data_IF_278770054760
#
_entry.id   IF_278770054760
#
_cell.length_a   1.000
_cell.length_b   1.000
_cell.length_c   1.000
_cell.angle_alpha   90.00
_cell.angle_beta   90.00
_cell.angle_gamma   90.00
#
_symmetry.space_group_name_H-M   'P 1'
#
loop_
_entity.id
_entity.type
_entity.pdbx_description
1 polymer ?
#
# COMPACT_ATOMS: atom_id res chain seq x y z
N UNK A 1 -2.51 -23.01 -3.25
CA UNK A 1 -1.64 -23.90 -2.35
C UNK A 1 -0.58 -23.24 -1.73
N UNK A 2 -0.26 -22.35 -2.06
CA UNK A 2 0.39 -20.84 -1.17
C UNK A 2 -0.53 -20.42 0.20
N UNK A 3 -1.81 -19.87 -0.47
CA UNK A 3 -2.93 -19.00 0.21
C UNK A 3 -3.22 -20.38 1.21
N UNK A 4 -3.37 -21.03 1.04
CA UNK A 4 -4.16 -22.54 2.23
C UNK A 4 -2.36 -23.39 2.68
N UNK A 5 -1.25 -22.71 2.63
CA UNK A 5 0.03 -22.83 3.60
C UNK A 5 -0.20 -21.99 4.87
N UNK A 6 -0.69 -20.41 3.90
CA UNK A 6 -0.50 -19.53 5.05
C UNK A 6 -1.86 -19.71 6.12
N UNK A 7 -2.96 -20.98 5.73
CA UNK A 7 -4.01 -20.69 6.33
C UNK A 7 -3.78 -21.74 7.41
N UNK A 8 -3.21 -23.07 7.12
CA UNK A 8 -3.03 -24.07 7.57
C UNK A 8 -1.56 -24.21 8.46
N UNK A 9 -0.43 -23.39 8.11
CA UNK A 9 0.59 -22.88 9.35
C UNK A 9 -0.36 -21.52 10.29
N UNK A 10 -0.31 -21.91 11.35
CA UNK A 10 -1.21 -20.57 11.95
C UNK A 10 -0.09 -19.53 12.32
N UNK A 11 0.91 -19.73 11.16
CA UNK A 11 1.74 -18.23 11.14
C UNK A 11 1.42 -17.12 11.22
N UNK A 12 0.32 -16.37 11.14
CA UNK A 12 -0.45 -14.98 11.22
C UNK A 12 -0.64 -15.18 12.69
N UNK A 13 0.11 -15.29 13.75
CA UNK A 13 0.15 -14.71 14.93
C UNK A 13 0.61 -14.12 16.19
N UNK A 14 2.27 -14.23 16.15
CA UNK A 14 3.07 -13.36 16.79
C UNK A 14 2.88 -12.20 15.67
N UNK A 15 2.96 -11.16 17.17
CA UNK A 15 2.98 -9.78 16.65
C UNK A 15 4.51 -9.70 16.47
N UNK A 16 5.29 -10.12 15.37
CA UNK A 16 6.51 -10.15 15.40
C UNK A 16 7.29 -9.07 15.17
N UNK A 17 7.90 -8.31 16.52
CA UNK A 17 8.65 -6.77 16.86
C UNK A 17 9.28 -6.52 15.53
N UNK A 18 9.09 -5.77 14.31
CA UNK A 18 9.87 -5.62 13.46
C UNK A 18 11.26 -5.33 13.55
N UNK A 19 12.35 -4.96 12.93
CA UNK A 19 13.59 -5.62 13.16
C UNK A 19 14.52 -4.10 13.82
N UNK A 20 13.68 -2.99 13.87
CA UNK A 20 13.63 -1.86 14.80
C UNK A 20 13.63 -2.05 16.30
N UNK A 21 12.17 -2.70 16.46
CA UNK A 21 11.82 -3.24 17.85
C UNK A 21 12.61 -4.60 18.41
N UNK A 22 13.26 -5.65 17.57
CA UNK A 22 13.98 -6.04 18.30
C UNK A 22 15.44 -5.97 18.63
N UNK A 23 15.74 -4.93 18.02
CA UNK A 23 17.51 -3.71 17.94
C UNK A 23 16.72 -3.25 19.48
N UNK A 24 15.78 -2.33 19.33
CA UNK A 24 15.78 -1.99 20.85
C UNK A 24 15.39 -2.65 21.48
N UNK A 25 14.72 -3.60 22.08
CA UNK A 25 14.67 -4.95 22.70
C UNK A 25 16.28 -5.04 23.03
N UNK A 26 16.91 -5.36 22.50
CA UNK A 26 18.46 -5.76 22.80
C UNK A 26 19.03 -4.87 23.58
N UNK A 27 18.83 -3.56 22.93
CA UNK A 27 19.79 -2.74 23.53
C UNK A 27 19.09 -2.50 25.18
N UNK A 28 17.82 -1.84 25.18
CA UNK A 28 17.21 -1.98 26.45
C UNK A 28 17.73 -2.95 27.21
N UNK A 29 17.69 -4.42 27.17
CA UNK A 29 18.37 -5.64 28.12
C UNK A 29 19.72 -4.93 28.47
N UNK A 30 20.42 -4.89 27.49
CA UNK A 30 21.81 -4.75 27.66
C UNK A 30 21.87 -3.10 28.44
N UNK A 31 21.28 -2.19 28.03
CA UNK A 31 21.06 -1.40 28.94
C UNK A 31 20.72 -1.34 30.54
N UNK A 32 19.62 -1.91 30.67
CA UNK A 32 19.34 -2.32 31.88
C UNK A 32 20.81 -3.18 32.58
N UNK A 33 21.54 -3.95 32.18
CA UNK A 33 22.92 -5.10 32.86
C UNK A 33 23.53 -4.49 32.70
N UNK A 34 24.42 -3.38 32.14
CA UNK A 34 25.64 -2.01 32.17
C UNK A 34 24.83 -1.28 33.51
N UNK A 35 23.77 -1.29 33.64
CA UNK A 35 22.75 -0.43 34.60
C UNK A 35 22.63 1.17 33.96
N UNK A 36 21.44 1.89 34.40
CA UNK A 36 21.14 3.19 33.81
C UNK A 36 21.58 4.03 34.34
N UNK A 37 22.41 3.83 35.31
CA UNK A 37 23.60 5.06 35.76
C UNK A 37 25.04 4.83 35.53
N UNK A 38 25.20 4.13 34.60
CA UNK A 38 26.70 4.30 33.67
C UNK A 38 26.15 5.12 32.76
N UNK A 39 27.10 5.71 32.35
CA UNK A 39 26.92 6.35 30.99
C UNK A 39 26.44 5.68 29.84
N UNK A 40 27.81 4.18 29.78
CA UNK A 40 26.66 3.71 28.63
C UNK A 40 25.08 2.99 28.48
N UNK A 41 25.05 2.15 30.00
CA UNK A 41 23.67 1.49 29.90
C UNK A 41 22.90 3.00 29.98
N UNK A 42 22.78 4.12 30.09
CA UNK A 42 22.01 5.03 30.39
C UNK A 42 22.31 5.58 28.61
N UNK A 43 22.65 5.73 28.00
CA UNK A 43 23.28 5.79 25.84
C UNK A 43 22.24 4.58 25.87
N UNK A 44 22.58 3.63 25.85
CA UNK A 44 22.10 2.22 25.49
C UNK A 44 20.17 2.55 25.18
N UNK A 45 19.68 2.50 27.06
CA UNK A 45 18.74 2.76 26.92
C UNK A 45 18.28 3.97 25.88
N UNK A 46 18.49 5.62 26.22
CA UNK A 46 17.88 6.21 25.23
C UNK A 46 17.68 5.84 23.97
N UNK A 47 18.92 5.08 23.39
CA UNK A 47 19.05 4.60 21.87
C UNK A 47 18.01 3.71 21.75
N UNK A 48 17.68 2.57 22.79
CA UNK A 48 16.43 1.46 22.49
C UNK A 48 15.12 2.56 22.67
N UNK A 49 14.67 3.66 22.96
CA UNK A 49 13.69 3.94 23.67
C UNK A 49 13.48 4.91 22.21
N UNK A 50 13.74 5.10 21.74
CA UNK A 50 14.29 5.93 19.65
C UNK A 50 13.99 4.99 19.14
N UNK A 51 14.20 3.67 19.25
CA UNK A 51 14.43 2.89 18.00
C UNK A 51 13.02 1.95 18.26
N UNK A 52 12.30 2.05 19.34
CA UNK A 52 10.98 1.86 19.80
C UNK A 52 9.93 2.78 18.54
N UNK A 53 10.27 3.94 19.28
CA UNK A 53 9.22 4.73 18.23
C UNK A 53 9.67 4.65 16.74
N UNK A 54 11.17 4.36 16.40
CA UNK A 54 11.10 4.13 14.82
C UNK A 54 10.32 2.90 14.16
N UNK A 55 9.87 1.65 15.31
CA UNK A 55 9.62 0.64 14.82
C UNK A 55 7.99 0.70 15.21
N UNK A 56 7.55 1.49 15.87
CA UNK A 56 6.33 1.53 16.42
C UNK A 56 5.52 2.70 14.84
N UNK A 57 6.32 3.69 14.54
CA UNK A 57 6.10 4.43 13.43
C UNK A 57 6.30 3.43 11.83
N UNK A 58 7.08 2.78 12.09
CA UNK A 58 7.11 1.86 10.44
C UNK A 58 6.24 1.14 10.45
N UNK A 59 5.90 -0.07 11.43
CA UNK A 59 4.33 -0.63 11.58
C UNK A 59 3.06 0.09 11.03
N UNK A 60 3.31 1.46 11.56
CA UNK A 60 1.67 2.27 11.23
C UNK A 60 1.98 2.80 9.90
N UNK A 61 3.18 2.93 9.19
CA UNK A 61 3.50 3.25 7.72
C UNK A 61 3.29 2.52 6.85
N UNK A 62 3.32 0.60 7.35
CA UNK A 62 3.52 -0.49 6.61
C UNK A 62 1.31 -0.72 6.59
N UNK A 63 1.06 -0.29 7.87
CA UNK A 63 -0.32 -0.80 7.77
C UNK A 63 -1.20 0.29 7.04
N UNK A 64 -1.04 1.87 6.79
CA UNK A 64 -1.60 2.43 5.81
C UNK A 64 -1.59 2.36 4.74
N UNK A 65 -0.59 1.75 3.97
CA UNK A 65 0.40 1.18 2.64
C UNK A 65 -0.71 -0.12 2.37
N UNK A 66 -1.02 -0.98 3.13
CA UNK A 66 -1.34 -1.76 3.24
C UNK A 66 -2.99 -1.81 3.10
N UNK A 67 -3.54 -0.70 3.89
CA UNK A 67 -4.83 -0.65 3.76
C UNK A 67 -5.16 0.67 2.95
N UNK A 68 -4.76 0.64 2.56
CA UNK A 68 -4.80 2.41 1.66
C UNK A 68 -4.54 2.41 0.13
N UNK A 69 -3.39 1.44 0.18
CA UNK A 69 -2.98 1.46 -1.99
C UNK A 69 -3.11 -0.01 -1.65
N UNK A 70 -2.70 -1.25 -1.36
CA UNK A 70 -2.36 -2.92 -1.42
C UNK A 70 -3.96 -2.97 -1.56
N UNK A 71 -4.52 -2.79 -0.55
CA UNK A 71 -6.00 -3.38 -0.56
C UNK A 71 -6.69 -3.00 -1.72
N UNK A 72 -7.13 -1.82 -1.57
CA UNK A 72 -8.00 -1.42 -3.23
C UNK A 72 -7.25 -2.41 -4.14
N UNK A 73 -6.18 -2.07 -4.85
CA UNK A 73 -5.17 -2.94 -6.35
C UNK A 73 -5.88 -4.45 -5.75
N UNK A 74 -5.72 -5.35 -4.81
CA UNK A 74 -6.19 -6.15 -4.56
C UNK A 74 -7.27 -6.84 -4.97
N UNK A 75 -8.49 -5.88 -4.18
CA UNK A 75 -9.79 -6.14 -4.23
C UNK A 75 -10.60 -5.93 -5.70
N UNK A 76 -10.05 -5.12 -6.97
CA UNK A 76 -10.12 -5.24 -8.15
C UNK A 76 -9.06 -6.10 -8.64
N UNK A 77 -8.21 -6.45 -8.15
CA UNK A 77 -7.93 -8.24 -8.93
C UNK A 77 -8.47 -9.42 -8.59
N UNK A 78 -9.01 -9.55 -7.82
CA UNK A 78 -9.84 -11.02 -6.49
C UNK A 78 -11.07 -10.70 -7.67
N UNK A 79 -12.03 -9.22 -7.59
CA UNK A 79 -13.53 -8.99 -8.32
C UNK A 79 -13.39 -8.62 -9.52
N UNK A 80 -13.02 -7.46 -9.51
CA UNK A 80 -13.80 -7.16 -10.81
C UNK A 80 -13.18 -7.47 -11.92
N UNK A 81 -11.62 -8.12 -11.76
CA UNK A 81 -10.65 -8.06 -13.04
C UNK A 81 -10.78 -9.60 -13.23
N UNK A 82 -11.62 -10.32 -12.48
CA UNK A 82 -11.91 -11.62 -12.62
C UNK A 82 -13.42 -11.38 -13.37
N UNK A 83 -14.00 -10.93 -13.19
CA UNK A 83 -15.83 -10.81 -13.51
C UNK A 83 -15.43 -10.48 -15.08
N UNK A 84 -14.42 -9.68 -15.22
CA UNK A 84 -14.47 -8.59 -16.98
C UNK A 84 -13.70 -10.11 -17.59
N UNK A 85 -12.96 -10.57 -16.90
CA UNK A 85 -12.14 -11.80 -17.57
C UNK A 85 -13.18 -13.05 -17.90
N UNK A 86 -14.15 -13.09 -17.08
CA UNK A 86 -15.16 -13.92 -17.65
C UNK A 86 -16.17 -13.20 -18.41
N UNK A 87 -16.49 -12.51 -18.07
CA UNK A 87 -17.41 -11.82 -19.61
C UNK A 87 -16.63 -11.88 -20.59
N UNK A 88 -15.97 -11.71 -20.78
CA UNK A 88 -15.34 -11.69 -22.03
C UNK A 88 -14.99 -12.57 -22.97
N UNK A 89 -15.07 -13.67 -22.01
CA UNK A 89 -15.06 -15.11 -22.49
C UNK A 89 -16.22 -15.33 -23.20
N UNK A 90 -17.63 -15.72 -22.32
CA UNK A 90 -18.85 -15.17 -22.65
C UNK A 90 -19.16 -14.76 -24.14
N UNK A 91 -18.64 -13.46 -23.78
CA UNK A 91 -18.89 -12.59 -25.31
C UNK A 91 -18.35 -13.78 -26.42
N UNK A 92 -17.28 -13.81 -26.35
CA UNK A 92 -16.11 -14.96 -27.33
C UNK A 92 -17.32 -15.72 -27.55
N UNK A 93 -17.37 -16.81 -26.84
CA UNK A 93 -18.61 -17.63 -27.13
C UNK A 93 -19.61 -17.16 -27.52
N UNK A 94 -20.64 -16.46 -27.46
CA UNK A 94 -21.62 -15.59 -28.04
C UNK A 94 -21.42 -15.43 -29.71
N UNK A 95 -20.46 -14.88 -29.63
CA UNK A 95 -19.96 -14.31 -31.09
C UNK A 95 -19.31 -15.47 -31.89
N UNK A 96 -18.85 -16.28 -31.67
CA UNK A 96 -19.01 -18.07 -31.69
C UNK A 96 -20.58 -18.48 -32.30
N UNK A 97 -21.17 -18.38 -31.46
CA UNK A 97 -22.16 -18.90 -31.35
C UNK A 97 -23.26 -18.18 -32.67
N UNK A 98 -22.67 -16.99 -32.52
CA UNK A 98 -23.68 -16.15 -33.70
C UNK A 98 -23.12 -16.42 -35.10
N UNK A 99 -21.79 -16.50 -35.14
CA UNK A 99 -21.02 -16.98 -36.22
C UNK A 99 -21.49 -18.48 -37.00
N UNK A 100 -22.14 -19.48 -36.09
CA UNK A 100 -22.74 -20.42 -36.24
C UNK A 100 -24.04 -20.54 -36.81
N UNK A 101 -24.57 -19.76 -36.44
CA UNK A 101 -26.01 -19.02 -36.29
C UNK A 101 -26.04 -18.41 -37.73
N UNK A 102 -25.47 -17.68 -38.41
CA UNK A 102 -25.27 -16.95 -39.31
C UNK A 102 -24.81 -18.05 -40.69
N UNK A 103 -23.59 -19.13 -40.43
CA UNK A 103 -23.71 -20.40 -41.07
C UNK A 103 -25.01 -21.17 -41.60
N UNK A 104 -25.71 -21.26 -41.00
CA UNK A 104 -26.55 -22.11 -40.70
C UNK A 104 -27.92 -21.75 -41.41
N UNK A 105 -28.44 -20.15 -41.71
CA UNK A 105 -28.89 -19.73 -42.12
C UNK A 105 -28.73 -19.34 -43.90
N UNK A 106 -27.40 -19.85 -44.07
CA UNK A 106 -26.99 -18.92 -45.17
C UNK A 106 -27.16 -20.67 -45.81
N UNK A 107 -26.52 -21.76 -44.79
CA UNK A 107 -26.84 -23.59 -45.51
C UNK A 107 -28.66 -23.83 -45.61
N UNK A 108 -29.68 -22.80 -45.10
CA UNK A 108 -30.77 -23.53 -45.05
C UNK A 108 -31.01 -23.36 -46.40
N UNK A 109 -32.05 -24.75 -47.09
CA UNK A 109 -32.14 -24.93 -48.49
C UNK A 109 -33.94 -24.51 -48.72
N UNK A 110 -35.27 -24.66 -47.22
CA UNK A 110 -36.20 -24.88 -47.46
C UNK A 110 -37.07 -23.54 -47.18
N UNK A 111 -37.60 -22.78 -47.47
CA UNK A 111 -38.34 -21.53 -47.02
C UNK A 111 -38.78 -22.30 -45.17
N UNK A 112 -38.96 -22.97 -44.88
CA UNK A 112 -39.54 -23.65 -43.52
C UNK A 112 -38.10 -23.27 -42.67
N UNK A 113 -36.91 -24.23 -43.36
CA UNK A 113 -35.68 -24.18 -42.74
C UNK A 113 -34.83 -22.92 -42.61
N UNK A 114 -35.34 -22.14 -43.65
CA UNK A 114 -34.54 -20.53 -43.36
C UNK A 114 -35.78 -19.79 -42.48
N UNK A 115 -37.11 -19.71 -42.41
CA UNK A 115 -37.82 -18.87 -41.47
C UNK A 115 -37.29 -19.49 -39.59
N UNK A 116 -37.46 -20.71 -39.66
CA UNK A 116 -36.68 -21.55 -38.57
C UNK A 116 -34.96 -21.02 -37.89
N UNK A 117 -34.31 -20.86 -38.94
CA UNK A 117 -32.85 -20.55 -39.35
C UNK A 117 -32.89 -19.24 -38.42
N UNK A 118 -33.86 -17.93 -39.36
CA UNK A 118 -33.64 -16.57 -39.31
C UNK A 118 -34.31 -16.59 -38.10
N UNK A 119 -35.30 -17.04 -37.23
CA UNK A 119 -35.76 -16.80 -35.81
C UNK A 119 -34.55 -16.74 -34.83
N UNK A 120 -33.87 -18.82 -35.03
CA UNK A 120 -32.86 -18.73 -34.12
C UNK A 120 -31.87 -17.13 -34.20
N UNK A 121 -31.22 -17.51 -35.90
CA UNK A 121 -30.06 -15.94 -35.53
C UNK A 121 -30.48 -14.77 -34.98
N UNK A 122 -32.08 -14.10 -34.86
CA UNK A 122 -32.72 -13.08 -33.93
C UNK A 122 -32.38 -13.00 -32.81
N UNK A 123 -32.48 -14.34 -32.12
CA UNK A 123 -32.31 -14.68 -30.66
C UNK A 123 -31.22 -14.90 -30.36
N UNK A 124 -30.23 -15.52 -31.32
CA UNK A 124 -28.74 -15.32 -30.95
C UNK A 124 -27.98 -13.80 -31.06
N UNK A 125 -28.19 -13.15 -31.93
CA UNK A 125 -27.73 -11.66 -32.02
C UNK A 125 -28.57 -10.85 -31.10
N UNK A 126 -29.55 -10.76 -30.30
CA UNK A 126 -30.15 -10.50 -29.39
C UNK A 126 -29.16 -10.62 -28.00
N UNK A 127 -28.53 -12.27 -27.81
CA UNK A 127 -28.10 -12.61 -26.95
C UNK A 127 -26.72 -11.70 -27.20
N UNK A 128 -25.73 -11.69 -27.83
CA UNK A 128 -25.05 -11.49 -28.13
C UNK A 128 -24.67 -9.99 -27.84
N UNK A 129 -25.65 -8.73 -28.43
CA UNK A 129 -25.67 -7.83 -28.27
C UNK A 129 -25.81 -7.45 -26.91
N UNK A 130 -26.41 -7.69 -25.62
CA UNK A 130 -26.78 -8.06 -24.99
C UNK A 130 -25.66 -8.25 -23.90
N UNK A 131 -24.59 -9.08 -24.16
CA UNK A 131 -23.63 -10.03 -23.64
C UNK A 131 -22.31 -8.61 -23.91
N UNK A 132 -22.44 -8.13 -25.49
CA UNK A 132 -21.68 -7.42 -25.69
C UNK A 132 -21.99 -5.52 -24.46
N UNK A 133 -23.04 -5.32 -24.74
CA UNK A 133 -23.23 -4.44 -23.67
C UNK A 133 -22.72 -4.48 -22.09
N UNK A 134 -23.05 -5.68 -21.86
CA UNK A 134 -22.57 -6.06 -20.35
C UNK A 134 -21.46 -6.00 -20.10
N UNK A 135 -20.03 -6.50 -21.49
CA UNK A 135 -18.54 -6.36 -21.33
C UNK A 135 -18.37 -4.84 -21.32
N UNK A 136 -18.77 -3.89 -22.06
CA UNK A 136 -18.75 -2.76 -22.36
C UNK A 136 -18.83 -2.15 -21.38
N UNK A 137 -19.85 -1.94 -20.32
CA UNK A 137 -19.70 -1.35 -18.92
C UNK A 137 -18.93 -1.55 -18.28
N UNK A 138 -18.86 -2.85 -17.75
CA UNK A 138 -17.83 -3.15 -17.36
C UNK A 138 -15.96 -2.73 -17.78
N UNK A 139 -15.66 -2.56 -19.00
CA UNK A 139 -14.63 -2.03 -19.18
C UNK A 139 -14.77 -0.58 -19.08
N UNK A 140 -15.90 -0.03 -18.86
CA UNK A 140 -15.85 1.44 -18.96
C UNK A 140 -15.37 1.53 -17.14
N UNK A 141 -15.90 0.88 -16.35
CA UNK A 141 -15.68 1.23 -14.61
C UNK A 141 -14.34 1.12 -14.66
N UNK A 142 -12.81 0.03 -15.45
CA UNK A 142 -11.88 0.47 -15.19
C UNK A 142 -11.38 1.41 -15.35
N UNK A 143 -11.43 2.66 -15.80
CA UNK A 143 -10.87 4.14 -15.71
C UNK A 143 -11.74 4.65 -14.71
N UNK A 144 -12.11 4.25 -14.25
CA UNK A 144 -12.98 4.86 -12.44
C UNK A 144 -11.90 4.56 -11.73
N UNK A 145 -11.72 2.95 -11.48
CA UNK A 145 -10.67 1.81 -10.81
C UNK A 145 -9.57 2.11 -11.04
N UNK A 146 -8.46 2.72 -12.29
CA UNK A 146 -7.52 3.14 -12.33
C UNK A 146 -7.34 4.77 -11.68
N UNK A 147 -8.11 5.42 -11.73
CA UNK A 147 -8.45 7.10 -11.31
C UNK A 147 -8.30 6.85 -9.58
N UNK A 148 -8.86 5.84 -8.91
CA UNK A 148 -8.93 5.71 -7.62
C UNK A 148 -7.42 4.97 -7.21
N UNK A 149 -6.79 3.98 -7.89
CA UNK A 149 -5.51 3.64 -7.72
C UNK A 149 -4.58 4.26 -8.10
N UNK A 150 -4.65 5.78 -8.91
CA UNK A 150 -3.89 6.68 -8.87
C UNK A 150 -3.61 7.46 -7.44
N UNK A 151 -5.12 7.65 -6.86
CA UNK A 151 -5.18 8.48 -5.77
C UNK A 151 -4.36 7.19 -4.76
N UNK A 152 -4.36 6.19 -4.49
CA UNK A 152 -4.10 5.68 -3.54
C UNK A 152 -2.13 5.26 -3.67
N UNK A 153 -1.71 5.60 -4.52
CA UNK A 153 -0.22 5.94 -4.54
C UNK A 153 0.00 7.04 -4.74
N UNK A 154 -1.11 7.94 -4.77
CA UNK A 154 -0.07 9.46 -3.80
C UNK A 154 -0.43 9.15 -2.28
N UNK A 155 -1.76 8.77 -2.16
CA UNK A 155 -1.95 8.36 -0.20
C UNK A 155 -0.72 7.40 0.10
N UNK A 156 -0.08 6.49 -0.25
CA UNK A 156 0.85 6.36 -0.61
C UNK A 156 2.76 6.79 -0.39
N UNK A 157 2.63 7.75 -1.33
CA UNK A 157 4.03 8.66 -0.76
C UNK A 157 3.83 9.57 -0.14
N UNK A 158 2.56 9.83 0.17
CA UNK A 158 2.82 10.93 1.22
C UNK A 158 2.98 10.46 3.01
N UNK A 159 1.89 8.78 2.78
CA UNK A 159 2.39 7.83 3.87
C UNK A 159 4.21 7.85 4.28
N UNK A 160 4.33 7.88 3.08
CA UNK A 160 6.11 7.21 3.32
C UNK A 160 7.01 8.41 3.31
N UNK A 161 6.36 9.72 2.96
CA UNK A 161 6.98 11.02 2.98
C UNK A 161 7.34 11.47 4.88
N UNK A 162 5.82 10.90 5.19
CA UNK A 162 5.26 11.54 6.86
C UNK A 162 6.27 10.96 7.71
N UNK A 163 6.45 9.49 7.55
CA UNK A 163 7.37 8.75 8.32
C UNK A 163 8.67 8.84 8.14
N UNK A 164 9.25 9.09 6.97
CA UNK A 164 10.56 9.55 6.90
C UNK A 164 10.74 10.83 7.75
N UNK A 165 10.10 11.85 7.62
CA UNK A 165 9.69 13.07 8.31
C UNK A 165 9.92 12.06 10.02
N UNK A 166 9.34 12.06 10.54
CA UNK A 166 9.29 11.28 11.85
C UNK A 166 10.17 10.54 12.09
N UNK A 167 10.51 10.23 11.56
CA UNK A 167 11.99 9.05 11.88
C UNK A 167 13.14 10.29 11.88
N UNK A 168 13.42 11.06 10.60
CA UNK A 168 14.72 11.84 10.73
C UNK A 168 14.24 12.71 12.20
N UNK A 169 13.22 13.62 12.78
CA UNK A 169 13.29 13.67 13.91
C UNK A 169 13.22 13.12 15.17
N UNK A 170 12.97 11.88 15.14
CA UNK A 170 13.47 11.33 16.56
C UNK A 170 15.40 11.03 16.44
N UNK A 171 15.48 10.48 15.32
CA UNK A 171 17.09 10.70 14.99
C UNK A 171 17.76 11.93 15.60
N UNK A 172 17.23 13.05 15.59
CA UNK A 172 17.81 14.20 15.68
C UNK A 172 17.64 14.71 16.98
N UNK A 173 16.61 14.08 17.62
CA UNK A 173 16.18 14.46 19.12
C UNK A 173 17.00 13.56 19.72
N UNK A 174 16.93 12.18 19.46
CA UNK A 174 18.13 11.41 20.07
C UNK A 174 19.69 11.79 19.83
N UNK A 175 20.06 12.48 19.20
CA UNK A 175 21.61 12.91 18.63
C UNK A 175 21.55 13.91 19.67
N UNK A 176 20.47 14.76 19.77
CA UNK A 176 21.18 15.96 20.69
C UNK A 176 21.00 15.43 22.34
N UNK A 177 20.20 14.79 22.10
CA UNK A 177 19.71 14.13 23.97
C UNK A 177 21.39 13.44 24.32
N UNK A 178 21.90 12.84 23.48
CA UNK A 178 23.41 11.49 23.57
C UNK A 178 24.39 13.39 23.76
N UNK A 179 24.44 13.93 22.47
CA UNK A 179 25.57 15.11 22.88
C UNK A 179 25.53 16.60 24.25
N UNK A 180 24.23 16.29 24.78
CA UNK A 180 24.15 16.89 26.08
C UNK A 180 25.18 16.68 27.13
N UNK A 181 26.44 15.43 26.56
CA UNK A 181 27.23 15.76 27.89
C UNK A 181 26.71 13.92 29.14
N UNK A 182 27.90 13.51 29.29
CA UNK A 182 27.55 12.83 30.46
C UNK A 182 28.48 13.75 31.37
N UNK A 183 27.79 14.49 31.99
CA UNK A 183 28.25 14.98 33.27
C UNK A 183 28.06 13.54 34.22
N UNK A 184 29.59 13.31 34.37
CA UNK A 184 30.29 12.44 35.63
C UNK A 184 29.93 13.26 36.66
N UNK A 185 28.34 13.31 37.09
CA UNK A 185 28.34 13.93 38.71
C UNK A 185 29.08 12.67 40.22
N UNK A 186 30.59 12.87 40.09
CA UNK A 186 31.48 12.46 40.90
C UNK A 186 30.69 12.93 42.24
N UNK A 187 29.77 11.96 42.96
CA UNK A 187 29.50 11.72 43.66
C UNK A 187 30.09 12.06 45.07
N UNK A 188 30.53 13.70 45.18
CA UNK A 188 30.60 14.25 46.45
C UNK A 188 29.69 14.68 47.36
N UNK A 189 28.80 14.24 47.93
CA UNK A 189 27.75 14.19 48.82
C UNK A 189 27.27 15.61 49.58
N UNK A 190 26.55 16.26 49.00
CA UNK A 190 25.87 17.81 49.31
C UNK A 190 24.96 17.70 49.04
N UNK A 191 23.89 18.20 50.34
CA UNK A 191 22.34 18.28 49.99
C UNK A 191 21.94 19.35 49.50
N UNK A 192 20.80 19.68 48.80
CA UNK A 192 20.26 20.66 48.86
C UNK A 192 19.42 21.52 47.50
N UNK A 193 18.40 21.35 47.37
CA UNK A 193 17.59 22.32 46.29
C UNK A 193 16.81 21.87 45.15
N UNK A 194 16.01 21.30 45.37
CA UNK A 194 14.34 21.02 43.93
C UNK A 194 14.41 22.42 43.33
N UNK A 195 14.65 22.10 42.14
CA UNK A 195 13.31 23.17 41.33
C UNK A 195 13.41 22.49 40.00
N UNK A 196 12.15 22.32 39.22
CA UNK A 196 12.14 21.44 38.11
C UNK A 196 11.81 22.37 37.07
N UNK A 197 12.36 22.83 35.85
CA UNK A 197 12.08 23.55 35.04
C UNK A 197 11.62 22.71 33.40
N UNK A 198 10.71 23.02 33.43
CA UNK A 198 10.09 21.98 32.05
C UNK A 198 10.74 22.69 30.99
N UNK A 199 11.04 22.65 30.42
CA UNK A 199 11.37 22.90 28.37
C UNK A 199 10.51 22.86 27.81
N UNK A 200 9.85 23.92 27.09
CA UNK A 200 8.56 24.15 26.25
C UNK A 200 9.23 24.07 24.41
N UNK A 201 8.20 23.09 23.78
CA UNK A 201 8.82 22.31 22.61
C UNK A 201 8.54 23.79 21.63
N UNK A 202 9.91 23.78 20.88
CA UNK A 202 9.99 24.48 20.00
C UNK A 202 10.04 23.66 18.78
N UNK A 203 8.60 23.83 17.56
CA UNK A 203 8.15 23.20 16.01
C UNK A 203 9.34 24.08 15.40
N UNK A 204 10.46 23.31 15.08
CA UNK A 204 11.27 24.01 14.07
C UNK A 204 10.73 23.89 12.54
N UNK A 205 9.68 24.37 11.61
CA UNK A 205 9.77 23.79 10.44
C UNK A 205 10.87 23.96 10.09
N UNK A 206 11.29 22.70 9.02
CA UNK A 206 12.14 22.73 8.01
C UNK A 206 11.54 23.08 6.91
N UNK A 207 11.41 24.33 6.32
CA UNK A 207 10.98 24.88 4.75
C UNK A 207 12.11 23.68 3.83
N UNK A 208 11.94 23.47 3.78
CA UNK A 208 12.31 22.19 1.98
C UNK A 208 11.88 23.36 0.83
N UNK A 209 12.90 23.80 0.58
CA UNK A 209 13.10 24.55 -0.88
C UNK A 209 12.53 23.35 -1.85
N UNK A 210 11.21 23.25 -2.64
CA UNK A 210 11.19 22.76 -3.72
C UNK A 210 12.35 23.07 -4.82
N UNK A 211 13.23 22.38 -5.05
CA UNK A 211 13.63 22.16 -6.76
C UNK A 211 12.69 21.86 -7.63
N UNK A 212 12.40 23.04 -7.92
CA UNK A 212 11.90 23.07 -9.50
C UNK A 212 12.31 22.05 -10.45
N UNK A 213 11.62 20.81 -10.69
CA UNK A 213 12.03 21.10 -12.02
C UNK A 213 11.34 20.75 -13.05
N UNK A 214 11.96 21.48 -13.69
CA UNK A 214 11.13 21.84 -15.32
C UNK A 214 10.79 20.90 -15.82
N UNK A 215 9.95 20.97 -16.57
CA UNK A 215 9.31 20.24 -17.90
C UNK A 215 9.72 20.76 -18.90
N UNK A 216 10.89 19.65 -19.28
CA UNK A 216 10.70 19.45 -20.59
C UNK A 216 9.94 18.17 -21.28
N UNK A 217 9.02 17.94 -21.56
CA UNK A 217 8.21 17.02 -22.24
C UNK A 217 7.46 17.77 -23.63
N UNK A 218 8.58 17.98 -24.54
CA UNK A 218 8.13 18.37 -25.58
C UNK A 218 7.45 16.94 -26.65
N UNK A 219 6.02 17.42 -26.85
CA UNK A 219 5.30 16.32 -26.95
C UNK A 219 5.69 15.83 -28.69
N UNK A 220 5.55 14.27 -28.77
CA UNK A 220 5.67 13.73 -29.96
C UNK A 220 4.02 14.27 -30.39
N UNK A 221 3.83 15.08 -31.49
CA UNK A 221 2.57 15.19 -32.46
C UNK A 221 3.60 15.18 -34.06
N UNK A 222 3.11 14.38 -34.69
CA UNK A 222 3.18 14.24 -36.20
C UNK A 222 4.26 13.25 -36.17
N UNK A 223 3.74 11.99 -36.76
CA UNK A 223 4.20 10.97 -37.63
C UNK A 223 3.24 9.94 -38.28
N UNK A 224 2.15 10.44 -38.61
CA UNK A 224 1.59 10.15 -40.30
C UNK A 224 2.50 8.94 -41.07
#
# INVERSE_FOLDING_TARGET
MEEVFYEKLELRKESRLNNLEQLAQAMNDAGNEFGAGTPYGSALLKIAQAEFKLGAGERDFINSCASNTLLPVRRFLEGDMKTIQRERKVLNTKRLDLDAAKSRLRKAKSVEAQGNAEADLRVIQAEFDKQAEITKLLLEGIQTAHNNHLKCLRDFVESQMSFYALAHQHMADLQRELSGGYTVTSSNTGSGGNTIAVPATQQTVLQFSSTSASKDIINPSDAE
#
